data_IF_850355721292
#
_entry.id   IF_850355721292
#
_cell.length_a   1.000
_cell.length_b   1.000
_cell.length_c   1.000
_cell.angle_alpha   90.00
_cell.angle_beta   90.00
_cell.angle_gamma   90.00
#
_symmetry.space_group_name_H-M   'P 1'
#
loop_
_entity.id
_entity.type
_entity.pdbx_description
1 polymer ?
#
# COMPACT_ATOMS: atom_id res chain seq x y z
N UNK A 1 10.47 20.61 2.19
CA UNK A 1 9.89 19.51 2.91
C UNK A 1 9.92 18.41 1.74
N UNK A 2 10.60 17.37 1.94
CA UNK A 2 11.01 16.27 1.06
C UNK A 2 9.65 16.42 -0.20
N UNK A 3 9.67 15.52 -1.25
CA UNK A 3 8.70 15.38 -2.47
C UNK A 3 8.57 13.68 -2.58
N UNK A 4 9.02 12.82 -1.08
CA UNK A 4 8.90 11.57 -0.85
C UNK A 4 7.99 11.16 0.02
N UNK A 5 6.86 10.70 0.15
CA UNK A 5 6.14 10.29 1.20
C UNK A 5 5.45 8.96 1.52
N UNK A 6 5.51 8.61 2.92
CA UNK A 6 5.50 6.60 3.24
C UNK A 6 3.89 7.30 3.04
N UNK A 7 3.06 6.46 3.05
CA UNK A 7 1.75 6.87 3.71
C UNK A 7 0.51 5.92 3.49
N UNK A 8 -0.35 5.82 4.58
CA UNK A 8 -1.01 5.06 5.35
C UNK A 8 -2.45 6.07 5.43
N UNK A 9 -3.30 5.44 4.90
CA UNK A 9 -5.25 5.64 5.90
C UNK A 9 -5.90 4.80 6.21
N UNK A 10 -6.07 5.22 7.63
CA UNK A 10 -7.44 4.48 7.76
C UNK A 10 -8.65 4.86 7.35
N UNK A 11 -9.50 3.71 7.44
CA UNK A 11 -11.06 4.44 6.87
C UNK A 11 -12.33 4.11 7.59
N UNK A 12 -13.26 4.18 6.76
CA UNK A 12 -15.12 3.77 7.45
C UNK A 12 -15.22 2.31 7.02
N UNK A 13 -15.27 2.03 5.79
CA UNK A 13 -15.01 0.93 5.45
C UNK A 13 -14.09 0.15 3.71
N UNK A 14 -14.29 -0.82 3.61
CA UNK A 14 -13.34 -1.41 2.62
C UNK A 14 -14.18 -1.25 0.99
N UNK A 15 -15.46 -1.06 0.70
CA UNK A 15 -16.04 -0.56 0.01
C UNK A 15 -16.75 0.76 -0.34
N UNK A 16 -16.76 1.33 0.65
CA UNK A 16 -17.00 2.92 -0.06
C UNK A 16 -16.14 3.99 0.92
N UNK A 17 -14.73 3.78 1.15
CA UNK A 17 -14.15 4.17 1.97
C UNK A 17 -14.13 5.68 2.19
N UNK A 18 -14.43 6.15 3.49
CA UNK A 18 -14.03 7.53 3.67
C UNK A 18 -12.67 7.64 4.81
N UNK A 19 -12.25 8.62 4.95
CA UNK A 19 -10.99 8.95 5.35
C UNK A 19 -11.29 9.37 6.69
N UNK A 20 -10.58 8.28 7.87
CA UNK A 20 -10.36 8.74 9.28
C UNK A 20 -9.37 8.99 9.75
N UNK A 21 -8.26 8.67 9.58
CA UNK A 21 -6.71 9.22 9.73
C UNK A 21 -6.37 8.64 8.74
N UNK A 22 -5.26 9.94 8.53
CA UNK A 22 -3.84 10.19 7.59
C UNK A 22 -2.78 9.87 8.64
N UNK A 23 -1.85 9.25 7.69
CA UNK A 23 -0.47 9.30 8.48
C UNK A 23 0.91 9.42 7.42
N UNK A 24 1.53 9.67 7.72
CA UNK A 24 2.82 9.50 6.68
C UNK A 24 4.79 9.65 7.59
N UNK A 25 5.63 9.46 6.57
CA UNK A 25 6.78 9.72 6.31
C UNK A 25 7.34 10.47 5.90
N UNK A 26 8.12 12.17 5.59
CA UNK A 26 8.55 12.21 4.80
C UNK A 26 9.63 11.75 4.94
N UNK A 27 10.16 11.39 3.52
CA UNK A 27 11.27 10.50 3.21
C UNK A 27 12.40 11.61 3.18
N UNK A 28 13.74 11.95 4.34
CA UNK A 28 14.42 13.11 4.04
C UNK A 28 16.15 12.24 3.73
N UNK A 29 16.53 12.91 2.96
CA UNK A 29 17.81 11.84 2.31
C UNK A 29 18.04 10.60 1.96
N UNK A 30 18.49 10.08 2.66
CA UNK A 30 18.40 8.32 2.10
C UNK A 30 17.30 7.72 2.87
N UNK A 31 16.52 6.66 1.99
CA UNK A 31 15.63 6.06 3.04
C UNK A 31 15.72 5.44 4.34
N UNK A 32 17.21 4.71 4.17
CA UNK A 32 17.95 3.96 5.18
C UNK A 32 18.20 5.15 6.71
N UNK A 33 18.41 6.41 6.59
CA UNK A 33 18.61 6.28 7.55
C UNK A 33 17.18 6.95 8.67
N UNK A 34 17.67 7.36 9.78
CA UNK A 34 16.13 7.40 10.80
C UNK A 34 15.23 8.58 10.25
N UNK A 35 13.69 8.58 10.37
CA UNK A 35 13.04 9.71 9.70
C UNK A 35 12.55 9.64 10.73
N UNK A 36 12.37 11.30 10.99
CA UNK A 36 11.60 11.82 11.99
C UNK A 36 10.34 12.82 11.62
N UNK A 37 10.73 13.09 10.83
CA UNK A 37 9.87 13.96 9.69
C UNK A 37 8.48 13.64 9.30
N UNK A 38 7.14 13.28 10.65
CA UNK A 38 5.92 12.23 10.88
C UNK A 38 5.18 13.35 10.87
N UNK A 39 4.11 13.25 10.08
CA UNK A 39 2.43 13.42 10.81
C UNK A 39 1.09 12.51 11.03
N UNK A 40 0.29 12.40 11.78
CA UNK A 40 -0.68 11.85 12.27
C UNK A 40 -1.72 13.09 12.03
N UNK A 41 -2.96 12.59 11.56
CA UNK A 41 -4.31 13.70 11.77
C UNK A 41 -5.31 12.69 11.10
N UNK A 42 -6.48 12.47 12.24
CA UNK A 42 -7.47 12.07 12.67
C UNK A 42 -8.84 12.93 12.02
N UNK A 43 -9.79 12.30 11.55
CA UNK A 43 -10.70 13.53 10.25
C UNK A 43 -11.73 12.51 10.62
N UNK A 44 -13.27 13.51 10.64
CA UNK A 44 -14.60 13.45 10.86
C UNK A 44 -15.01 12.88 9.55
N UNK A 45 -15.25 11.71 9.22
CA UNK A 45 -16.11 11.23 8.09
C UNK A 45 -17.36 11.92 7.21
N UNK A 46 -18.02 12.65 8.50
CA UNK A 46 -19.30 12.82 8.22
C UNK A 46 -20.32 11.45 8.09
N UNK A 47 -20.01 9.98 8.71
CA UNK A 47 -20.66 9.18 8.43
C UNK A 47 -20.18 7.60 9.11
N UNK A 48 -21.08 7.10 9.42
CA UNK A 48 -20.43 5.95 10.46
C UNK A 48 -19.68 4.97 9.67
N UNK A 49 -18.38 4.30 11.01
CA UNK A 49 -17.37 3.59 10.53
C UNK A 49 -18.09 2.39 10.81
N UNK A 50 -17.49 1.40 9.60
CA UNK A 50 -18.22 -0.28 9.83
C UNK A 50 -17.30 -0.84 10.97
N UNK A 51 -18.49 -1.72 11.72
CA UNK A 51 -17.71 -2.77 12.80
C UNK A 51 -16.34 -3.50 12.27
N UNK A 52 -16.13 -3.58 10.85
CA UNK A 52 -14.83 -4.20 10.54
C UNK A 52 -14.14 -3.61 10.20
N UNK A 53 -13.96 -2.23 10.09
CA UNK A 53 -13.29 -1.39 10.03
C UNK A 53 -12.66 -1.03 11.23
N UNK A 54 -13.36 -0.81 12.16
CA UNK A 54 -13.35 -0.36 13.77
C UNK A 54 -12.96 -1.70 14.54
N UNK A 55 -12.77 -2.71 14.04
CA UNK A 55 -12.45 -4.04 14.21
C UNK A 55 -11.21 -4.00 14.54
N UNK A 56 -10.08 -3.52 12.79
CA UNK A 56 -9.24 -3.37 11.90
C UNK A 56 -8.09 -2.36 12.82
N UNK A 57 -8.57 -1.05 12.64
CA UNK A 57 -8.19 -0.28 13.38
C UNK A 57 -8.20 0.31 14.77
N UNK A 58 -9.62 -0.46 15.65
CA UNK A 58 -9.95 0.78 16.86
C UNK A 58 -9.65 1.70 17.38
N UNK A 59 -10.08 2.75 16.19
CA UNK A 59 -11.18 3.71 16.08
C UNK A 59 -12.28 3.91 16.28
N UNK A 60 -12.68 4.97 16.71
CA UNK A 60 -14.33 4.90 17.44
C UNK A 60 -14.88 6.25 17.11
N UNK A 61 -16.19 6.27 16.29
CA UNK A 61 -16.69 7.46 16.22
C UNK A 61 -16.83 8.42 16.83
N UNK A 62 -16.84 8.09 18.38
CA UNK A 62 -16.72 9.47 19.25
C UNK A 62 -15.86 9.93 18.78
N UNK A 63 -14.33 9.65 19.32
CA UNK A 63 -13.02 10.22 19.17
C UNK A 63 -13.20 11.17 17.62
N UNK A 64 -13.74 11.05 16.92
CA UNK A 64 -13.60 11.72 15.52
C UNK A 64 -14.79 12.91 15.50
N UNK A 65 -15.41 12.80 16.37
CA UNK A 65 -16.61 14.15 16.53
C UNK A 65 -16.16 15.40 16.17
N UNK A 66 -15.37 15.86 16.92
CA UNK A 66 -13.80 17.07 16.67
C UNK A 66 -12.95 16.94 15.79
N UNK A 67 -12.83 16.32 15.09
CA UNK A 67 -11.88 15.92 13.86
C UNK A 67 -12.42 17.06 13.17
N UNK A 68 -11.44 18.10 12.15
CA UNK A 68 -11.70 18.51 10.97
C UNK A 68 -12.13 17.16 10.31
N UNK A 69 -13.09 17.73 8.93
CA UNK A 69 -14.07 16.85 8.09
C UNK A 69 -12.65 16.20 7.46
N UNK A 70 -13.31 15.22 6.82
CA UNK A 70 -12.39 13.84 5.37
C UNK A 70 -12.31 15.02 4.30
N UNK A 71 -12.94 15.91 3.80
CA UNK A 71 -13.10 16.59 2.69
C UNK A 71 -11.77 18.02 2.78
N UNK A 72 -11.36 18.12 4.13
CA UNK A 72 -10.07 19.31 3.96
C UNK A 72 -9.00 18.74 4.21
N UNK A 73 -8.59 16.58 4.09
CA UNK A 73 -7.17 16.65 3.67
C UNK A 73 -6.65 17.04 2.25
N UNK A 74 -5.46 17.45 2.37
CA UNK A 74 -4.70 18.14 0.98
C UNK A 74 -3.16 17.47 1.11
N UNK A 75 -3.22 16.48 0.70
CA UNK A 75 -1.63 15.96 -0.06
C UNK A 75 -0.66 16.97 -0.33
N UNK A 76 -0.01 17.38 0.24
CA UNK A 76 1.08 18.41 -0.41
C UNK A 76 1.74 18.40 -1.22
N UNK A 77 1.22 19.46 -1.99
CA UNK A 77 1.74 20.03 -3.39
C UNK A 77 3.15 19.50 -3.99
N UNK A 78 4.31 19.45 -3.07
CA UNK A 78 5.34 18.98 -3.49
C UNK A 78 6.30 17.49 -3.21
N UNK A 79 4.74 16.88 -2.53
CA UNK A 79 5.16 15.37 -2.84
C UNK A 79 5.26 14.64 -4.41
N UNK A 80 6.38 14.07 -4.73
CA UNK A 80 6.44 13.51 -5.69
C UNK A 80 6.35 12.16 -6.22
N UNK A 81 6.60 11.64 -4.84
CA UNK A 81 6.12 10.03 -4.71
C UNK A 81 4.96 10.02 -3.93
N UNK A 82 4.37 9.10 -3.69
CA UNK A 82 3.21 8.67 -2.71
C UNK A 82 3.68 7.18 -2.53
N UNK A 83 3.94 6.83 -1.31
CA UNK A 83 4.28 5.44 -1.24
C UNK A 83 3.49 4.36 -0.27
N UNK A 84 3.38 3.32 -0.80
CA UNK A 84 2.15 2.48 0.13
C UNK A 84 2.39 1.21 0.38
N UNK A 85 1.29 0.62 0.61
CA UNK A 85 1.36 -1.33 0.76
C UNK A 85 0.08 -1.38 0.01
N UNK A 86 -0.48 -1.78 -1.00
CA UNK A 86 -1.73 -1.55 -1.92
C UNK A 86 -2.10 -0.04 -2.01
N UNK A 87 -1.06 0.89 -2.32
CA UNK A 87 -1.15 2.99 -2.39
C UNK A 87 -2.36 3.01 -2.94
N UNK A 88 -2.94 2.20 -3.93
CA UNK A 88 -3.58 2.50 -4.60
C UNK A 88 -5.42 2.84 -4.82
N UNK A 89 -5.59 2.41 -2.87
CA UNK A 89 -6.53 2.23 -2.45
C UNK A 89 -6.25 3.48 -1.43
N UNK A 90 -5.07 3.57 -0.37
CA UNK A 90 -5.16 5.07 -0.35
C UNK A 90 -4.95 6.24 -1.19
N UNK A 91 -4.69 6.13 -2.22
CA UNK A 91 -4.44 7.20 -3.10
C UNK A 91 -5.82 7.75 -3.50
N UNK A 92 -6.91 6.30 -3.73
CA UNK A 92 -8.48 6.53 -4.20
C UNK A 92 -9.25 7.82 -2.88
N UNK A 93 -8.80 6.99 -1.98
CA UNK A 93 -9.64 7.61 -0.55
C UNK A 93 -8.80 8.86 -0.46
N UNK A 94 -8.00 9.56 -0.80
CA UNK A 94 -7.66 11.47 -0.84
C UNK A 94 -8.17 11.79 -1.85
N UNK A 95 -9.02 11.38 -2.42
CA UNK A 95 -9.70 11.89 -4.07
C UNK A 95 -8.39 11.84 -5.18
N UNK A 96 -7.72 10.93 -5.24
CA UNK A 96 -6.55 10.34 -6.52
C UNK A 96 -6.09 11.82 -7.19
N UNK A 97 -4.94 12.52 -6.43
CA UNK A 97 -4.62 13.76 -6.81
C UNK A 97 -3.10 12.80 -7.68
N UNK A 98 -2.56 14.08 -8.92
CA UNK A 98 -1.82 13.52 -9.66
C UNK A 98 -0.31 12.88 -8.84
N UNK A 99 -0.37 12.20 -8.72
CA UNK A 99 1.38 12.19 -8.03
C UNK A 99 1.34 10.50 -8.87
N UNK A 100 3.03 10.01 -8.36
CA UNK A 100 4.00 9.04 -8.91
C UNK A 100 3.49 8.42 -7.19
N UNK A 101 2.97 6.94 -7.71
CA UNK A 101 2.39 6.18 -6.86
C UNK A 101 3.94 4.85 -6.86
N UNK A 102 4.08 4.42 -5.85
CA UNK A 102 5.01 3.41 -5.63
C UNK A 102 4.40 2.33 -4.42
N UNK A 103 4.00 1.33 -5.36
CA UNK A 103 2.99 0.45 -4.19
C UNK A 103 4.51 -0.75 -3.63
N UNK A 104 4.23 -1.20 -2.41
CA UNK A 104 5.34 -2.05 -2.08
C UNK A 104 4.50 -3.42 -1.81
N UNK A 105 3.49 -3.76 -1.90
CA UNK A 105 2.61 -5.14 -2.34
C UNK A 105 3.20 -5.96 -3.23
N UNK A 106 2.85 -4.68 -4.71
CA UNK A 106 3.32 -5.10 -5.95
C UNK A 106 4.99 -5.39 -5.64
N UNK A 107 5.68 -4.94 -5.43
CA UNK A 107 7.23 -4.75 -5.48
C UNK A 107 7.33 -5.89 -4.10
N UNK A 108 6.76 -6.37 -3.52
CA UNK A 108 7.35 -7.15 -2.44
C UNK A 108 6.80 -9.11 -3.16
N UNK A 109 5.83 -9.06 -3.81
CA UNK A 109 5.15 -10.03 -4.87
C UNK A 109 6.20 -10.43 -5.63
N UNK A 110 7.00 -9.35 -6.49
CA UNK A 110 8.35 -9.42 -7.34
C UNK A 110 9.11 -10.36 -6.65
N UNK A 111 9.89 -9.85 -5.82
CA UNK A 111 11.14 -9.90 -4.87
C UNK A 111 10.93 -11.23 -4.20
N UNK A 112 10.31 -10.85 -3.95
CA UNK A 112 9.96 -12.47 -3.10
C UNK A 112 8.67 -13.44 -3.53
N UNK A 113 8.49 -14.04 -4.18
CA UNK A 113 7.35 -14.55 -4.76
C UNK A 113 7.31 -16.05 -3.93
N UNK A 114 7.83 -16.50 -3.68
CA UNK A 114 8.19 -17.89 -2.52
C UNK A 114 7.18 -17.46 -1.48
N UNK A 115 6.76 -16.17 -0.31
CA UNK A 115 6.25 -15.87 0.44
C UNK A 115 4.72 -16.73 0.86
N UNK A 116 4.42 -17.02 1.69
CA UNK A 116 3.08 -17.46 1.28
C UNK A 116 1.60 -16.46 1.94
N UNK A 117 2.21 -15.15 2.15
CA UNK A 117 1.64 -13.89 2.02
C UNK A 117 2.03 -13.03 2.00
N UNK A 118 2.02 -12.10 1.22
CA UNK A 118 2.70 -10.10 1.17
C UNK A 118 1.70 -8.86 2.00
N UNK A 119 0.78 -9.64 2.61
CA UNK A 119 0.29 -8.78 3.62
C UNK A 119 1.53 -7.77 4.21
N UNK A 120 1.30 -6.74 5.06
CA UNK A 120 2.13 -5.82 5.22
C UNK A 120 2.92 -6.30 6.71
N UNK A 121 1.81 -7.15 7.70
CA UNK A 121 1.78 -7.72 8.40
C UNK A 121 3.46 -8.68 8.66
N UNK A 122 2.68 -9.73 7.43
CA UNK A 122 3.01 -10.70 7.44
C UNK A 122 4.76 -10.76 6.43
N UNK A 123 4.24 -9.71 5.92
CA UNK A 123 6.49 -9.16 5.58
C UNK A 123 7.15 -8.43 6.57
N UNK A 124 6.38 -8.02 7.38
CA UNK A 124 7.04 -7.53 8.48
C UNK A 124 7.66 -8.44 9.21
N UNK A 125 6.79 -9.65 9.65
CA UNK A 125 7.36 -10.99 10.39
C UNK A 125 8.65 -11.50 9.40
N UNK A 126 8.32 -11.90 8.21
CA UNK A 126 9.18 -12.52 7.22
C UNK A 126 10.39 -11.90 6.89
N UNK A 127 10.85 -10.24 6.79
CA UNK A 127 11.46 -9.80 6.50
C UNK A 127 12.94 -9.60 8.06
N UNK A 128 11.75 -9.26 9.20
CA UNK A 128 12.15 -8.97 10.54
C UNK A 128 13.08 -9.94 11.10
N UNK A 129 14.59 -9.77 11.35
CA UNK A 129 15.89 -10.74 12.11
C UNK A 129 14.60 -11.43 13.22
N UNK A 130 15.09 -12.67 13.41
CA UNK A 130 14.19 -13.93 13.88
C UNK A 130 14.66 -13.36 15.87
N UNK A 131 15.87 -12.48 16.04
CA UNK A 131 15.79 -12.40 17.50
C UNK A 131 15.00 -10.96 17.76
N UNK A 132 14.39 -9.94 16.70
CA UNK A 132 13.57 -8.76 16.86
C UNK A 132 11.96 -8.99 16.85
N UNK A 133 11.69 -10.26 16.14
CA UNK A 133 10.11 -10.56 16.21
C UNK A 133 9.52 -10.56 17.48
N UNK A 134 10.16 -10.46 18.77
CA UNK A 134 9.49 -10.36 19.91
C UNK A 134 8.77 -8.72 20.10
N UNK A 135 9.63 -8.22 19.59
CA UNK A 135 9.38 -6.76 19.54
C UNK A 135 8.79 -6.24 18.59
N UNK A 136 8.94 -6.57 17.91
CA UNK A 136 7.62 -6.26 16.27
C UNK A 136 6.61 -6.73 16.99
N UNK A 137 6.43 -7.98 17.36
CA UNK A 137 4.93 -8.40 17.79
C UNK A 137 4.64 -7.44 19.24
N UNK A 138 4.97 -6.95 20.22
CA UNK A 138 4.48 -5.71 20.84
C UNK A 138 3.92 -4.62 20.33
N UNK A 139 5.11 -3.97 19.14
CA UNK A 139 4.99 -3.20 18.73
C UNK A 139 3.26 -3.53 17.66
N UNK A 140 2.88 -4.70 16.76
CA UNK A 140 1.68 -4.73 16.57
C UNK A 140 0.78 -4.69 17.26
N UNK A 141 0.76 -5.70 18.58
CA UNK A 141 -0.36 -5.55 19.36
C UNK A 141 -1.01 -4.40 20.01
N UNK A 142 0.09 -2.99 20.03
CA UNK A 142 -0.45 -2.23 20.72
C UNK A 142 -0.52 -0.74 19.96
N UNK A 143 -0.17 -1.12 18.62
CA UNK A 143 0.02 -0.29 17.90
C UNK A 143 -0.94 -0.50 16.49
N UNK A 144 -2.07 -0.70 16.21
CA UNK A 144 -2.98 -0.56 14.98
C UNK A 144 -3.03 1.08 14.16
N UNK A 145 -2.11 1.26 14.08
CA UNK A 145 -2.70 2.82 13.28
C UNK A 145 -2.00 3.05 11.83
N UNK A 146 -2.40 4.02 11.05
CA UNK A 146 -1.66 4.31 9.86
C UNK A 146 -0.39 4.80 10.36
N UNK A 147 0.05 5.26 11.27
CA UNK A 147 1.58 5.60 11.27
C UNK A 147 2.41 4.28 11.43
N UNK A 148 1.49 3.23 12.00
CA UNK A 148 2.66 2.44 12.20
C UNK A 148 2.44 1.40 11.52
N UNK A 149 1.98 1.64 10.41
CA UNK A 149 1.63 0.89 8.69
C UNK A 149 2.55 1.45 8.27
N UNK A 150 2.46 2.65 7.78
CA UNK A 150 3.46 4.03 7.35
C UNK A 150 4.81 3.18 7.60
N UNK A 151 5.44 2.76 8.77
CA UNK A 151 6.65 2.49 9.68
C UNK A 151 6.98 1.03 9.09
N UNK A 152 6.12 0.01 9.12
CA UNK A 152 6.32 -1.02 8.39
C UNK A 152 6.53 -0.65 7.32
N UNK A 153 5.28 -0.23 6.18
CA UNK A 153 5.96 0.18 4.89
C UNK A 153 7.09 0.53 4.64
N UNK A 154 7.91 1.52 5.09
CA UNK A 154 8.93 2.03 5.76
C UNK A 154 9.90 0.96 5.51
N UNK A 155 10.08 0.01 6.26
CA UNK A 155 10.74 -0.96 6.41
C UNK A 155 10.96 -1.81 6.06
N UNK A 156 9.43 -2.30 4.82
CA UNK A 156 9.61 -3.39 3.70
C UNK A 156 10.37 -2.09 2.63
N UNK A 157 9.67 -1.20 2.56
CA UNK A 157 10.64 -0.70 1.57
C UNK A 157 12.19 -0.88 1.48
N UNK A 158 12.70 -0.73 2.02
CA UNK A 158 14.24 -0.65 2.82
C UNK A 158 14.71 -2.47 2.78
N UNK A 159 13.92 -3.05 2.82
CA UNK A 159 14.41 -4.77 2.35
C UNK A 159 14.75 -4.85 1.06
N UNK A 160 13.61 -4.16 -0.03
CA UNK A 160 13.43 -4.46 -1.17
C UNK A 160 14.14 -3.75 -2.17
N UNK A 161 14.61 -2.62 -1.39
CA UNK A 161 15.18 -1.49 -1.77
C UNK A 161 17.17 -2.23 -2.08
N UNK A 162 16.97 -2.82 -0.71
CA UNK A 162 18.32 -3.65 -0.12
C UNK A 162 18.92 -4.46 -1.29
N UNK A 163 17.79 -5.48 -1.25
CA UNK A 163 17.50 -6.31 -2.13
C UNK A 163 17.79 -6.68 -3.66
N UNK A 164 17.17 -5.58 -3.88
CA UNK A 164 17.19 -5.32 -5.76
C UNK A 164 18.65 -4.22 -6.14
N UNK A 165 18.90 -3.46 -4.90
CA UNK A 165 20.37 -2.58 -4.94
C UNK A 165 19.59 -1.74 -6.00
N UNK A 166 18.42 -0.99 -5.21
CA UNK A 166 17.92 0.09 -5.78
C UNK A 166 18.23 1.31 -5.10
N UNK A 167 18.86 2.51 -5.70
CA UNK A 167 18.87 3.73 -5.03
C UNK A 167 18.52 5.10 -5.50
N UNK A 168 17.71 5.07 -6.49
CA UNK A 168 17.29 6.13 -7.13
C UNK A 168 15.87 6.06 -6.98
N UNK A 169 15.07 7.33 -6.93
CA UNK A 169 14.06 7.38 -6.77
C UNK A 169 13.30 6.83 -8.44
N UNK A 170 13.50 7.42 -9.06
CA UNK A 170 13.30 7.21 -10.68
C UNK A 170 12.70 5.78 -10.89
N UNK A 171 14.23 4.88 -10.55
CA UNK A 171 14.51 3.78 -10.74
C UNK A 171 13.54 2.94 -10.13
N UNK A 172 13.30 3.12 -8.62
CA UNK A 172 12.43 3.06 -7.52
C UNK A 172 10.89 2.70 -8.19
N UNK A 173 10.70 3.65 -9.05
CA UNK A 173 9.31 3.93 -9.52
C UNK A 173 9.00 3.48 -10.91
N UNK A 174 9.99 3.33 -11.61
CA UNK A 174 9.78 2.20 -12.52
C UNK A 174 9.76 0.79 -12.29
N UNK A 175 10.62 0.21 -11.06
CA UNK A 175 10.47 -1.19 -10.51
C UNK A 175 9.55 -0.95 -10.06
N UNK A 176 8.40 -0.16 -9.56
CA UNK A 176 7.47 -0.50 -9.09
C UNK A 176 6.14 -0.60 -10.33
N UNK A 177 6.08 -0.10 -11.16
CA UNK A 177 5.46 0.33 -11.99
C UNK A 177 5.43 -0.95 -13.03
N UNK A 178 7.04 -1.69 -13.18
CA UNK A 178 7.05 -3.00 -13.81
C UNK A 178 6.10 -4.32 -12.91
N UNK A 179 6.37 -3.80 -11.95
CA UNK A 179 5.68 -5.01 -10.93
C UNK A 179 4.30 -5.21 -10.31
N UNK A 180 3.87 -4.21 -10.43
CA UNK A 180 2.35 -3.66 -10.29
C UNK A 180 1.61 -4.48 -11.58
N UNK A 181 2.28 -5.17 -12.83
CA UNK A 181 1.66 -5.66 -14.08
C UNK A 181 2.27 -7.53 -13.47
N UNK A 182 0.64 -8.33 -13.23
CA UNK A 182 0.95 -9.39 -12.96
C UNK A 182 1.65 -10.37 -13.83
N UNK A 183 2.72 -11.02 -13.72
CA UNK A 183 3.10 -12.33 -14.47
C UNK A 183 2.27 -13.38 -14.46
N UNK A 184 1.82 -14.00 -13.63
CA UNK A 184 1.02 -14.84 -12.48
C UNK A 184 -0.53 -14.72 -12.62
N UNK A 185 -1.39 -15.53 -12.82
CA UNK A 185 -2.92 -15.28 -12.47
C UNK A 185 -3.01 -15.19 -11.14
N UNK A 186 -3.41 -14.04 -10.50
CA UNK A 186 -3.69 -14.09 -9.28
C UNK A 186 -4.99 -14.81 -8.44
N UNK A 187 -5.70 -15.13 -9.30
CA UNK A 187 -7.20 -15.49 -8.86
C UNK A 187 -7.72 -16.75 -9.88
N UNK A 188 -8.73 -17.31 -9.33
CA UNK A 188 -9.69 -18.24 -10.39
C UNK A 188 -9.22 -19.34 -10.87
N UNK A 189 -10.20 -19.81 -11.29
CA UNK A 189 -9.39 -20.81 -12.33
C UNK A 189 -8.35 -21.48 -12.99
N UNK A 190 -7.35 -20.71 -12.97
CA UNK A 190 -6.07 -20.42 -14.03
C UNK A 190 -5.14 -19.85 -12.79
N UNK A 191 -5.56 -19.66 -11.08
CA UNK A 191 -4.65 -19.02 -10.54
C UNK A 191 -3.02 -20.14 -10.54
N UNK A 192 -1.88 -19.30 -10.40
CA UNK A 192 -0.69 -20.01 -10.57
C UNK A 192 -0.33 -20.14 -11.73
N UNK A 193 -1.22 -20.20 -12.91
CA UNK A 193 -0.57 -19.71 -14.05
C UNK A 193 0.13 -18.79 -14.69
N UNK A 194 1.37 -18.72 -15.56
CA UNK A 194 1.36 -17.81 -16.13
C UNK A 194 0.26 -16.80 -17.17
N UNK A 195 0.49 -15.47 -17.09
CA UNK A 195 -0.86 -14.87 -17.75
C UNK A 195 -0.53 -15.28 -19.21
N UNK A 196 0.78 -15.32 -19.69
CA UNK A 196 0.75 -15.26 -21.32
C UNK A 196 0.47 -17.02 -21.31
N UNK A 197 0.20 -17.90 -20.93
CA UNK A 197 0.07 -19.45 -20.78
C UNK A 197 -1.43 -19.46 -20.69
N UNK A 198 -2.06 -18.49 -20.46
CA UNK A 198 -3.68 -18.62 -20.00
C UNK A 198 -4.31 -19.02 -21.94
N UNK A 199 -5.29 -19.80 -21.95
CA UNK A 199 -6.28 -20.22 -22.75
C UNK A 199 -6.48 -19.22 -23.53
N UNK A 200 -6.58 -18.75 -25.16
CA UNK A 200 -7.15 -17.54 -25.19
C UNK A 200 -8.29 -17.53 -25.07
N UNK A 201 -10.02 -18.03 -25.16
CA UNK A 201 -11.00 -18.30 -24.89
C UNK A 201 -11.30 -17.72 -22.91
N UNK A 202 -9.65 -18.33 -22.33
CA UNK A 202 -9.95 -17.72 -20.92
C UNK A 202 -9.67 -15.97 -21.05
N UNK A 203 -8.91 -15.83 -21.93
CA UNK A 203 -7.66 -13.93 -21.86
C UNK A 203 -8.76 -13.26 -22.71
N UNK A 204 -10.29 -14.07 -23.49
CA UNK A 204 -10.91 -13.04 -24.07
C UNK A 204 -11.88 -12.71 -23.54
N UNK A 205 -12.14 -13.97 -22.56
CA UNK A 205 -13.34 -13.26 -21.38
C UNK A 205 -13.10 -13.01 -20.02
N UNK A 206 -12.05 -12.69 -19.44
CA UNK A 206 -11.38 -12.17 -18.87
C UNK A 206 -11.36 -10.27 -18.96
N UNK A 207 -11.11 -10.44 -20.22
CA UNK A 207 -11.20 -9.31 -20.58
C UNK A 207 -12.89 -8.06 -20.74
N UNK A 208 -13.63 -9.35 -20.71
CA UNK A 208 -14.89 -8.85 -20.74
C UNK A 208 -15.58 -8.64 -19.38
N UNK A 209 -14.65 -9.01 -18.48
CA UNK A 209 -15.03 -8.26 -17.25
C UNK A 209 -15.67 -7.01 -16.37
N UNK A 210 -16.23 -6.64 -15.92
CA UNK A 210 -16.55 -5.01 -15.78
C UNK A 210 -15.60 -4.67 -14.30
N UNK A 211 -15.54 -5.59 -13.77
CA UNK A 211 -14.25 -4.82 -12.57
C UNK A 211 -12.73 -5.83 -12.69
N UNK A 212 -12.47 -5.73 -13.83
CA UNK A 212 -11.42 -6.19 -14.49
C UNK A 212 -9.95 -5.43 -13.57
N UNK A 213 -8.97 -5.97 -13.07
CA UNK A 213 -8.19 -4.65 -12.65
C UNK A 213 -7.51 -4.26 -13.86
N UNK A 214 -6.54 -2.86 -13.60
CA UNK A 214 -6.11 -1.96 -14.81
C UNK A 214 -5.02 -3.07 -14.84
N UNK A 215 -4.22 -3.66 -14.10
CA UNK A 215 -2.98 -3.85 -14.17
C UNK A 215 -2.49 -5.46 -15.17
N UNK A 216 -4.07 -6.64 -14.56
CA UNK A 216 -4.26 -7.43 -15.20
C UNK A 216 -4.44 -7.18 -16.19
N UNK A 217 -5.20 -6.31 -16.64
CA UNK A 217 -5.36 -5.83 -18.36
C UNK A 217 -4.11 -5.57 -18.97
N UNK A 218 -3.40 -4.74 -18.58
CA UNK A 218 -2.56 -4.14 -19.19
C UNK A 218 -1.06 -5.74 -19.19
N UNK A 219 -1.04 -6.38 -18.38
CA UNK A 219 -0.94 -7.78 -18.75
C UNK A 219 -0.92 -9.00 -19.51
N UNK A 220 -2.65 -8.74 -20.00
CA UNK A 220 -3.24 -9.72 -21.06
C UNK A 220 -2.72 -9.32 -22.43
N UNK A 221 -2.81 -7.56 -22.42
CA UNK A 221 -2.68 -7.13 -23.79
C UNK A 221 -0.70 -7.34 -23.89
N UNK A 222 0.04 -7.27 -23.06
CA UNK A 222 1.11 -7.50 -23.39
C UNK A 222 1.49 -8.76 -23.79
N UNK A 223 0.66 -9.95 -23.41
CA UNK A 223 0.74 -11.05 -23.44
C UNK A 223 0.28 -12.01 -24.75
N UNK A 224 -0.22 -11.05 -25.85
CA UNK A 224 -0.06 -10.66 -27.31
C UNK A 224 0.82 -11.18 -27.78
#
# INVERSE_FOLDING_TARGET
>A
MSGILIFDTETTDASEPVLIEAAGIYVEGSPFDKQHNVFTQRYNPEKPISFGAMATHHILDEELVGCPKSSEFKLNANVKYLIGHNIDFDWSVIGKPPVKRIDTLAMARAVYPELDSHGLIALSYALCDANKRKQLREVLKNAHSALTDAKLCLSVLRNILQKMDLHKWSDIYAFSEESRIPKIMPFGKHKGIAVKALPDDYKIWLRKQPNIDEYLLKALNAAE
#
